data_IF_933636366263
#
_entry.id   IF_933636366263
#
_cell.length_a   1.000
_cell.length_b   1.000
_cell.length_c   1.000
_cell.angle_alpha   90.00
_cell.angle_beta   90.00
_cell.angle_gamma   90.00
#
_symmetry.space_group_name_H-M   'P 1'
#
loop_
_entity.id
_entity.type
_entity.pdbx_description
1 polymer ?
#
# COMPACT_ATOMS: atom_id res chain seq x y z
N UNK A 1 51.63 -0.28 -36.38
CA UNK A 1 52.92 -0.64 -35.88
C UNK A 1 52.62 0.13 -34.66
N UNK A 2 52.92 -0.46 -33.07
CA UNK A 2 53.69 -1.66 -32.88
C UNK A 2 53.74 -1.83 -31.83
N UNK A 3 53.48 -3.24 -31.14
CA UNK A 3 54.18 -4.02 -29.80
C UNK A 3 54.11 -3.69 -28.79
N UNK A 4 53.17 -4.11 -27.43
CA UNK A 4 54.19 -5.88 -27.41
C UNK A 4 54.92 -5.15 -26.12
N UNK A 5 54.57 -5.36 -24.52
CA UNK A 5 55.61 -6.55 -23.61
C UNK A 5 54.87 -6.51 -22.41
N UNK A 6 55.11 -7.47 -21.83
CA UNK A 6 54.48 -8.50 -20.30
C UNK A 6 55.96 -8.19 -19.39
N UNK A 7 55.78 -7.72 -18.80
CA UNK A 7 56.84 -8.16 -17.27
C UNK A 7 56.01 -9.13 -16.18
N UNK A 8 56.68 -10.21 -15.56
CA UNK A 8 55.98 -10.98 -14.40
C UNK A 8 56.71 -10.46 -12.97
N UNK A 9 56.42 -10.85 -12.13
CA UNK A 9 57.10 -11.09 -11.01
C UNK A 9 56.33 -12.23 -10.41
N UNK A 10 56.64 -13.16 -9.65
CA UNK A 10 56.36 -14.49 -8.42
C UNK A 10 56.57 -13.37 -7.13
N UNK A 11 55.55 -14.22 -6.19
CA UNK A 11 55.64 -14.53 -4.63
C UNK A 11 57.17 -14.80 -4.02
N UNK A 12 57.02 -14.02 -3.19
CA UNK A 12 57.75 -15.40 -1.53
C UNK A 12 57.76 -14.32 -0.61
N UNK A 13 56.83 -14.91 0.41
CA UNK A 13 56.51 -14.26 1.99
C UNK A 13 57.28 -13.95 3.18
N UNK A 14 56.83 -13.47 3.80
CA UNK A 14 56.73 -13.49 5.13
C UNK A 14 55.60 -13.17 6.44
N UNK A 15 54.78 -13.90 7.68
CA UNK A 15 54.07 -13.49 8.38
C UNK A 15 54.44 -12.97 9.58
N UNK A 16 53.89 -11.97 10.08
CA UNK A 16 53.76 -11.17 11.49
C UNK A 16 52.63 -10.81 11.67
N UNK A 17 52.50 -10.31 13.16
CA UNK A 17 50.97 -10.36 13.73
C UNK A 17 50.28 -9.05 13.19
N UNK A 18 48.76 -9.96 13.51
CA UNK A 18 47.62 -8.86 13.91
C UNK A 18 47.62 -7.37 14.46
N UNK A 19 46.98 -6.68 13.19
CA UNK A 19 46.74 -5.13 14.29
C UNK A 19 45.43 -4.84 13.74
N UNK A 20 44.07 -5.45 14.86
CA UNK A 20 42.85 -5.15 14.11
C UNK A 20 42.49 -3.67 13.09
N UNK A 21 42.16 -3.77 12.09
CA UNK A 21 41.40 -3.22 11.30
C UNK A 21 39.81 -3.33 10.81
N UNK A 22 39.11 -2.10 10.86
CA UNK A 22 38.06 -2.52 10.92
C UNK A 22 37.11 -3.00 9.56
N UNK A 23 36.14 -4.31 10.03
CA UNK A 23 35.71 -5.02 8.83
C UNK A 23 34.79 -4.23 8.02
N UNK A 24 34.86 -3.97 6.77
CA UNK A 24 33.53 -3.95 5.91
C UNK A 24 33.45 -4.99 6.11
N UNK A 25 31.44 -5.09 6.24
CA UNK A 25 30.67 -6.55 5.60
C UNK A 25 30.52 -6.66 4.40
N UNK A 26 31.16 -7.48 3.92
CA UNK A 26 31.66 -8.39 2.73
C UNK A 26 29.88 -8.23 1.84
N UNK A 27 29.82 -8.61 0.75
CA UNK A 27 29.27 -8.04 0.00
C UNK A 27 28.09 -9.51 -0.88
N UNK A 28 28.07 -10.23 0.18
CA UNK A 28 27.67 -12.14 -0.43
C UNK A 28 26.79 -12.31 0.05
N UNK A 29 26.17 -11.43 1.01
CA UNK A 29 24.73 -12.10 1.83
C UNK A 29 23.57 -11.75 0.61
N UNK A 30 23.59 -11.12 0.22
CA UNK A 30 22.38 -10.68 -0.91
C UNK A 30 21.98 -11.58 -2.07
N UNK A 31 21.60 -13.23 -1.81
CA UNK A 31 21.27 -14.01 -2.45
C UNK A 31 20.59 -14.69 -1.88
N UNK A 32 19.85 -14.57 -0.15
CA UNK A 32 18.59 -15.10 0.06
C UNK A 32 17.57 -14.30 -0.28
N UNK A 33 16.46 -14.74 -0.91
CA UNK A 33 14.82 -14.06 -1.51
C UNK A 33 14.37 -13.58 0.50
N UNK A 34 14.35 -12.52 0.41
CA UNK A 34 13.65 -12.21 2.15
C UNK A 34 12.42 -12.65 1.71
N UNK A 35 11.65 -13.48 1.91
CA UNK A 35 10.47 -14.34 2.92
C UNK A 35 10.42 -13.50 4.18
N UNK A 36 10.32 -12.27 4.34
CA UNK A 36 9.63 -11.52 5.19
C UNK A 36 8.25 -12.35 5.27
N UNK A 37 7.78 -12.58 6.50
CA UNK A 37 6.43 -12.40 6.27
C UNK A 37 5.69 -11.09 5.86
N UNK A 38 4.52 -11.17 4.90
CA UNK A 38 3.52 -9.76 4.37
C UNK A 38 4.05 -8.99 5.75
N UNK A 39 3.93 -7.48 5.81
CA UNK A 39 3.29 -7.07 6.95
C UNK A 39 1.76 -6.98 7.41
N UNK A 40 1.26 -7.36 8.27
CA UNK A 40 0.06 -7.64 8.72
C UNK A 40 -0.36 -5.43 8.49
N UNK A 41 0.14 -4.59 8.47
CA UNK A 41 -0.21 -3.35 8.55
C UNK A 41 0.66 -2.43 7.52
N UNK A 42 -0.03 -1.34 6.94
CA UNK A 42 0.47 -0.72 6.32
C UNK A 42 -0.01 0.85 6.63
N UNK A 43 0.55 2.08 5.63
CA UNK A 43 0.11 2.87 6.07
C UNK A 43 0.12 4.26 5.54
N UNK A 44 -1.06 5.16 5.37
CA UNK A 44 -1.14 6.37 4.82
C UNK A 44 -1.12 8.02 5.48
N UNK A 45 -0.31 8.49 4.40
CA UNK A 45 -0.43 10.14 4.93
C UNK A 45 -2.15 10.68 4.55
N UNK A 46 -2.42 11.58 5.22
CA UNK A 46 -3.65 12.15 4.78
C UNK A 46 -4.23 13.45 5.46
N UNK A 47 -4.27 14.48 4.91
CA UNK A 47 -4.50 16.22 5.38
C UNK A 47 -5.97 15.81 6.31
N UNK A 48 -7.07 14.55 5.37
CA UNK A 48 -8.12 15.00 6.38
C UNK A 48 -7.96 13.72 7.87
N UNK A 49 -8.74 14.52 8.76
CA UNK A 49 -8.23 14.63 10.16
C UNK A 49 -9.66 12.95 10.51
N UNK A 50 -9.12 12.15 11.32
CA UNK A 50 -10.34 10.86 11.70
C UNK A 50 -11.67 10.95 11.83
N UNK A 51 -11.96 12.35 12.11
CA UNK A 51 -13.61 12.23 12.13
C UNK A 51 -14.06 12.41 10.76
N UNK A 52 -13.30 13.19 9.85
CA UNK A 52 -13.76 13.46 8.11
C UNK A 52 -13.65 11.67 7.79
N UNK A 53 -12.73 11.05 8.27
CA UNK A 53 -12.25 9.99 7.94
C UNK A 53 -13.66 8.73 7.89
N UNK A 54 -13.86 9.05 9.22
CA UNK A 54 -15.12 8.34 9.73
C UNK A 54 -16.50 8.68 9.46
N UNK A 55 -16.71 9.61 8.89
CA UNK A 55 -17.71 9.89 8.28
C UNK A 55 -17.90 9.54 7.11
N UNK A 56 -16.66 9.30 6.19
CA UNK A 56 -16.84 9.32 4.91
C UNK A 56 -16.27 7.43 4.59
N UNK A 57 -16.88 7.01 5.85
CA UNK A 57 -17.01 5.62 5.91
C UNK A 57 -15.32 5.07 5.71
N UNK A 58 -14.32 5.70 5.61
CA UNK A 58 -13.22 5.47 5.06
C UNK A 58 -12.39 6.20 4.60
N UNK A 59 -11.31 5.72 3.80
CA UNK A 59 -10.43 6.18 2.85
C UNK A 59 -11.63 5.49 1.32
N UNK A 60 -12.26 5.83 1.17
CA UNK A 60 -13.03 5.70 0.04
C UNK A 60 -13.29 6.47 -1.46
N UNK A 61 -12.07 5.77 -2.48
CA UNK A 61 -11.71 6.38 -3.49
C UNK A 61 -13.41 7.21 -4.08
N UNK A 62 -13.66 8.64 -4.57
CA UNK A 62 -14.97 8.92 -4.75
C UNK A 62 -14.45 9.62 -6.78
N UNK A 63 -15.53 9.13 -7.36
CA UNK A 63 -15.60 9.77 -8.59
C UNK A 63 -15.89 10.95 -8.46
N UNK A 64 -15.38 12.01 -9.47
CA UNK A 64 -15.53 13.36 -9.74
C UNK A 64 -16.95 13.70 -10.82
N UNK A 65 -17.67 14.41 -10.77
CA UNK A 65 -18.80 14.89 -11.58
C UNK A 65 -18.21 14.74 -12.89
N UNK A 66 -16.88 15.54 -13.58
CA UNK A 66 -15.77 15.70 -14.47
C UNK A 66 -14.85 14.09 -14.59
N UNK A 67 -15.14 13.19 -14.11
CA UNK A 67 -14.17 12.50 -14.26
C UNK A 67 -14.95 10.84 -13.39
N UNK A 68 -15.78 10.37 -14.58
CA UNK A 68 -16.82 9.37 -14.13
C UNK A 68 -15.69 8.13 -14.17
N UNK A 69 -16.25 6.89 -13.90
CA UNK A 69 -15.78 5.53 -13.49
C UNK A 69 -15.55 5.17 -14.88
N UNK A 70 -14.51 4.82 -15.64
CA UNK A 70 -14.05 4.52 -16.91
C UNK A 70 -13.22 3.33 -16.96
N UNK A 71 -13.13 2.13 -17.88
CA UNK A 71 -12.48 1.26 -17.70
C UNK A 71 -10.97 1.43 -17.32
N UNK A 72 -10.57 3.04 -17.84
CA UNK A 72 -9.06 3.51 -17.76
C UNK A 72 -9.12 3.87 -15.72
N UNK A 73 -9.87 3.87 -15.20
CA UNK A 73 -9.69 4.03 -13.44
C UNK A 73 -9.34 3.04 -13.07
N UNK A 74 -9.65 1.71 -13.59
CA UNK A 74 -9.25 0.43 -12.92
C UNK A 74 -7.78 -0.07 -13.11
N UNK A 75 -6.99 1.00 -14.20
CA UNK A 75 -5.78 0.22 -14.34
C UNK A 75 -4.64 1.10 -13.23
N UNK A 76 -3.60 0.21 -13.08
CA UNK A 76 -2.86 0.22 -11.74
C UNK A 76 -1.74 1.02 -12.09
N UNK A 77 -1.48 1.51 -13.35
CA UNK A 77 -0.32 2.37 -14.35
C UNK A 77 -0.80 3.64 -13.79
N UNK A 78 -2.13 4.26 -14.12
CA UNK A 78 -2.54 5.39 -14.29
C UNK A 78 -2.99 5.51 -12.36
N UNK A 79 -2.69 4.44 -11.73
CA UNK A 79 -2.99 5.25 -11.10
C UNK A 79 -1.61 5.66 -9.83
N UNK A 80 -1.03 4.62 -10.29
CA UNK A 80 0.57 4.86 -10.07
C UNK A 80 1.76 6.09 -10.38
N UNK A 81 1.17 6.52 -11.62
CA UNK A 81 1.58 7.83 -12.14
C UNK A 81 1.20 9.03 -12.11
N UNK A 82 -0.41 8.97 -11.19
CA UNK A 82 -1.39 10.10 -11.17
C UNK A 82 -1.70 10.69 -11.73
N UNK A 83 -2.08 10.14 -12.79
CA UNK A 83 -2.49 11.05 -14.00
C UNK A 83 -4.20 11.15 -13.96
N UNK A 84 -4.33 10.45 -13.29
CA UNK A 84 -6.50 10.65 -13.55
C UNK A 84 -6.57 10.05 -11.98
N UNK A 85 -8.06 10.54 -11.26
CA UNK A 85 -8.50 9.59 -10.60
C UNK A 85 -8.51 7.97 -10.86
N UNK A 86 -8.39 7.85 -9.64
CA UNK A 86 -8.77 5.43 -9.68
C UNK A 86 -9.55 5.30 -8.42
N UNK A 87 -10.21 4.27 -9.03
CA UNK A 87 -10.78 3.49 -7.65
C UNK A 87 -10.09 2.52 -6.87
N UNK A 88 -8.38 3.40 -6.86
CA UNK A 88 -7.53 2.26 -5.67
C UNK A 88 -7.18 3.87 -4.43
N UNK A 89 -6.79 3.23 -3.32
CA UNK A 89 -6.33 4.17 -2.39
C UNK A 89 -4.83 3.94 -1.55
N UNK A 90 -3.44 4.42 -2.27
CA UNK A 90 -2.60 4.26 -1.86
C UNK A 90 -2.12 4.07 -0.50
N UNK A 91 -1.64 3.09 -0.53
CA UNK A 91 -0.64 3.36 1.37
C UNK A 91 0.79 2.58 0.82
N UNK A 92 1.26 2.98 1.98
CA UNK A 92 2.95 2.35 2.18
C UNK A 92 3.22 1.43 3.06
N UNK A 93 4.07 0.43 2.68
CA UNK A 93 4.69 -0.52 3.98
C UNK A 93 5.27 0.28 4.60
N UNK A 94 6.05 1.67 4.33
CA UNK A 94 7.14 2.42 4.99
C UNK A 94 6.35 3.76 5.20
N UNK A 95 6.67 3.98 7.23
CA UNK A 95 5.90 4.87 7.61
C UNK A 95 6.52 5.95 7.48
N UNK A 96 7.87 5.57 6.84
CA UNK A 96 8.55 6.97 6.81
C UNK A 96 8.31 8.03 5.56
N UNK A 97 8.22 7.18 4.08
CA UNK A 97 7.57 7.41 2.90
C UNK A 97 6.06 8.34 3.25
N UNK A 98 4.87 7.61 4.32
CA UNK A 98 3.79 7.95 4.48
C UNK A 98 3.97 9.54 5.12
N UNK A 99 5.20 9.77 6.15
CA UNK A 99 5.25 10.70 6.75
C UNK A 99 5.63 11.97 5.47
N UNK A 100 6.74 11.51 4.91
CA UNK A 100 7.26 12.29 3.72
C UNK A 100 6.29 12.92 2.83
N UNK A 101 5.23 11.79 2.14
CA UNK A 101 3.99 12.11 1.56
C UNK A 101 2.97 13.08 2.38
N UNK A 102 2.49 12.62 3.38
CA UNK A 102 2.16 13.80 4.28
C UNK A 102 2.46 15.00 4.47
N UNK A 103 3.60 15.38 4.80
CA UNK A 103 4.51 16.66 5.07
C UNK A 103 4.85 17.41 3.87
N UNK A 104 5.21 16.53 2.79
CA UNK A 104 5.39 17.46 1.49
C UNK A 104 4.46 18.23 1.14
N UNK A 105 2.93 18.25 1.28
CA UNK A 105 1.97 19.36 0.82
C UNK A 105 1.60 20.24 1.43
N UNK A 106 2.90 20.47 2.44
CA UNK A 106 2.91 22.13 3.04
C UNK A 106 1.72 22.52 4.10
N UNK A 107 0.84 21.54 4.18
CA UNK A 107 -0.55 21.74 4.70
C UNK A 107 -0.29 21.65 6.30
N UNK A 108 -1.38 22.98 7.24
CA UNK A 108 -0.81 23.13 8.61
C UNK A 108 -1.50 21.91 9.38
N UNK A 109 -1.66 20.59 8.76
CA UNK A 109 -2.39 19.37 9.52
C UNK A 109 -2.26 18.31 9.07
N UNK A 110 -1.44 17.24 8.91
CA UNK A 110 -1.52 16.14 8.67
C UNK A 110 -1.36 14.70 9.54
N UNK A 111 -1.78 13.97 8.63
CA UNK A 111 -1.90 12.89 9.45
C UNK A 111 -1.23 11.54 8.77
N UNK A 112 -1.06 10.31 9.62
CA UNK A 112 -0.31 8.88 9.35
C UNK A 112 -1.20 7.97 9.94
N UNK A 113 -2.00 7.45 9.33
CA UNK A 113 -3.28 6.04 9.83
C UNK A 113 -2.31 4.69 9.50
N UNK A 114 -2.29 4.12 10.31
CA UNK A 114 -2.14 2.79 10.53
C UNK A 114 -3.05 1.66 9.79
N UNK A 115 -3.00 0.69 8.90
CA UNK A 115 -4.47 0.37 8.11
C UNK A 115 -4.04 -1.38 8.28
N UNK A 116 -5.16 -2.29 8.54
CA UNK A 116 -4.61 -3.39 8.99
C UNK A 116 -5.08 -3.77 7.12
N UNK A 117 -4.25 -4.91 6.69
CA UNK A 117 -4.24 -5.19 5.76
C UNK A 117 -5.27 -6.63 5.17
N UNK A 118 -5.78 -6.50 4.24
CA UNK A 118 -7.13 -7.00 3.41
C UNK A 118 -7.26 -7.70 2.12
N UNK A 119 -7.65 -8.14 1.95
CA UNK A 119 -7.50 -9.07 0.53
C UNK A 119 -7.26 -8.41 -0.77
N UNK A 120 -8.34 -7.67 -0.76
CA UNK A 120 -8.93 -5.80 -1.86
C UNK A 120 -7.57 -5.26 -1.81
N UNK A 121 -6.59 -5.37 -1.30
CA UNK A 121 -4.80 -4.57 -0.96
C UNK A 121 -4.12 -5.33 -1.91
N UNK A 122 -3.55 -4.94 -3.38
CA UNK A 122 -2.68 -5.74 -4.19
C UNK A 122 -1.45 -4.74 -3.93
N UNK A 123 -0.39 -5.74 -4.12
CA UNK A 123 1.32 -5.56 -4.14
C UNK A 123 1.77 -5.07 -5.28
N UNK A 124 1.50 -3.55 -5.66
CA UNK A 124 2.52 -3.49 -6.63
C UNK A 124 3.60 -3.74 -7.19
N UNK A 125 4.43 -4.14 -6.46
CA UNK A 125 5.80 -4.28 -6.65
C UNK A 125 5.30 -6.26 -7.55
N UNK A 126 4.71 -6.42 -7.18
CA UNK A 126 4.48 -7.59 -7.98
C UNK A 126 3.78 -7.85 -9.11
N UNK A 127 3.17 -6.34 -9.59
CA UNK A 127 2.33 -6.04 -10.25
C UNK A 127 2.74 -5.41 -11.69
N UNK A 128 4.50 -5.54 -11.38
CA UNK A 128 5.35 -4.72 -12.55
C UNK A 128 5.73 -3.85 -11.83
N UNK A 129 5.25 -2.98 -10.87
CA UNK A 129 6.09 -1.63 -10.13
C UNK A 129 6.99 -1.43 -9.64
N UNK A 130 8.47 -1.77 -9.79
CA UNK A 130 9.00 -2.36 -8.84
C UNK A 130 9.66 -1.12 -7.60
N UNK A 131 9.34 0.03 -7.47
CA UNK A 131 10.11 0.89 -7.04
C UNK A 131 9.52 1.39 -5.76
N UNK A 132 8.18 1.40 -5.26
CA UNK A 132 7.20 1.51 -4.24
C UNK A 132 6.79 1.34 -2.92
N UNK A 133 6.99 0.04 -2.76
CA UNK A 133 6.67 -0.93 -1.86
C UNK A 133 5.18 -0.64 -1.39
N UNK A 134 4.34 0.01 -2.16
CA UNK A 134 3.37 0.22 -2.23
C UNK A 134 1.97 -0.97 -2.35
N UNK A 135 1.09 -0.95 -1.79
CA UNK A 135 -0.12 -1.39 -1.49
C UNK A 135 -0.89 -0.89 -1.92
N UNK A 136 -2.41 -1.08 -2.68
CA UNK A 136 -3.12 -0.33 -3.28
C UNK A 136 -4.39 -0.81 -2.44
N UNK A 137 -5.49 -0.22 -1.79
CA UNK A 137 -6.78 -0.88 -1.70
C UNK A 137 -7.68 -0.85 -2.92
N UNK A 138 -7.82 -1.93 -3.75
CA UNK A 138 -9.31 -1.45 -4.67
C UNK A 138 -10.21 -1.26 -4.10
N UNK A 139 -11.04 -0.52 -4.75
CA UNK A 139 -12.32 0.11 -3.74
C UNK A 139 -11.96 1.14 -2.69
N UNK A 140 -11.02 1.13 -2.19
CA UNK A 140 -11.09 1.82 -1.37
C UNK A 140 -10.49 1.13 0.17
N UNK A 141 -10.33 1.94 1.89
CA UNK A 141 -10.15 1.05 2.91
C UNK A 141 -11.22 1.42 3.95
N UNK A 142 -11.44 1.10 4.57
CA UNK A 142 -12.92 1.10 5.28
C UNK A 142 -12.40 1.55 6.29
N UNK A 143 -13.38 2.42 7.44
CA UNK A 143 -12.91 3.14 8.55
C UNK A 143 -12.77 2.21 9.52
N UNK A 144 -13.16 0.85 9.37
CA UNK A 144 -13.46 0.02 10.73
C UNK A 144 -11.89 -1.07 10.56
N UNK A 145 -11.37 -0.74 9.36
CA UNK A 145 -10.01 -1.42 8.83
C UNK A 145 -8.75 -0.64 9.56
N UNK A 146 -8.72 0.82 9.79
CA UNK A 146 -7.72 1.48 10.21
C UNK A 146 -7.61 1.39 11.74
N UNK A 147 -6.35 0.59 12.04
CA UNK A 147 -5.86 0.27 13.64
C UNK A 147 -5.80 1.56 14.91
N UNK A 148 -5.32 2.67 13.99
CA UNK A 148 -4.84 3.98 14.69
C UNK A 148 -4.36 4.89 13.26
N UNK A 149 -4.44 6.18 14.61
CA UNK A 149 -4.05 6.89 13.39
C UNK A 149 -2.88 7.95 14.54
N UNK A 150 -1.59 8.79 13.70
CA UNK A 150 -1.19 9.74 15.10
C UNK A 150 -1.04 11.22 14.05
N UNK A 151 -0.85 12.44 14.46
CA UNK A 151 -0.60 13.40 13.38
C UNK A 151 1.02 13.65 13.17
N UNK A 152 1.26 13.60 12.09
CA UNK A 152 2.59 13.25 11.04
C UNK A 152 3.12 14.48 12.01
N UNK A 153 4.36 13.98 11.65
CA UNK A 153 6.07 14.55 12.46
C UNK A 153 7.05 13.96 11.82
N UNK A 154 7.70 14.60 12.15
CA UNK A 154 9.68 13.92 12.18
C UNK A 154 10.29 13.57 12.01
N UNK A 155 9.74 13.32 13.65
CA UNK A 155 9.64 12.60 14.89
C UNK A 155 8.93 10.92 15.39
N UNK A 156 9.15 10.54 16.54
CA UNK A 156 8.24 9.28 17.30
C UNK A 156 6.80 9.97 17.04
N UNK A 157 6.20 8.96 16.33
CA UNK A 157 4.84 8.94 16.05
C UNK A 157 3.83 8.65 17.25
N UNK A 158 2.86 9.45 17.66
CA UNK A 158 1.92 8.62 19.07
C UNK A 158 0.71 8.22 18.55
N UNK A 159 0.61 7.33 18.46
CA UNK A 159 -0.73 6.84 17.20
C UNK A 159 -1.62 6.35 18.43
N UNK A 160 -2.72 7.16 18.23
CA UNK A 160 -4.23 6.80 19.07
C UNK A 160 -4.88 5.84 18.48
N UNK A 161 -5.06 4.78 19.34
CA UNK A 161 -6.15 3.42 18.86
C UNK A 161 -7.44 3.78 18.22
N UNK A 162 -7.82 3.39 17.25
CA UNK A 162 -9.27 3.90 16.78
C UNK A 162 -10.04 2.80 17.79
N UNK A 163 -11.10 2.97 18.19
CA UNK A 163 -12.46 2.40 18.95
C UNK A 163 -13.05 1.83 17.90
N UNK A 164 -13.16 1.64 16.86
CA UNK A 164 -14.07 1.48 15.71
C UNK A 164 -13.16 0.05 15.41
N UNK A 165 -12.29 0.41 15.33
CA UNK A 165 -11.52 -1.24 14.36
C UNK A 165 -12.20 -2.03 14.48
N UNK A 166 -12.09 -3.01 13.82
CA UNK A 166 -13.01 -4.33 13.60
C UNK A 166 -12.21 -5.58 13.94
N UNK A 167 -10.92 -5.76 15.23
CA UNK A 167 -10.15 -6.20 14.95
C UNK A 167 -10.25 -7.84 14.87
N UNK A 168 -11.31 -8.69 15.48
CA UNK A 168 -12.06 -10.06 15.14
C UNK A 168 -12.35 -9.88 13.33
N UNK A 169 -12.77 -9.22 12.54
CA UNK A 169 -13.11 -9.41 11.58
C UNK A 169 -12.05 -9.33 10.23
N UNK A 170 -10.85 -8.66 10.93
CA UNK A 170 -9.79 -8.82 10.44
C UNK A 170 -8.53 -9.63 10.53
N UNK A 171 -8.84 -10.28 11.48
CA UNK A 171 -7.54 -11.45 12.03
C UNK A 171 -7.59 -12.55 11.50
N UNK A 172 -6.03 -12.35 10.37
CA UNK A 172 -5.41 -13.58 10.19
C UNK A 172 -5.70 -13.17 8.52
N UNK A 173 -6.01 -11.89 7.85
CA UNK A 173 -5.97 -11.43 6.96
C UNK A 173 -4.98 -11.05 6.41
N UNK A 174 -4.37 -11.13 4.86
CA UNK A 174 -3.58 -10.42 4.43
C UNK A 174 -3.95 -9.83 3.24
N UNK A 175 -2.92 -8.97 2.42
CA UNK A 175 -3.06 -8.58 1.34
C UNK A 175 -3.21 -9.66 0.28
N UNK A 176 -3.61 -9.33 -1.20
CA UNK A 176 -3.76 -10.25 -2.60
C UNK A 176 -2.33 -9.79 -2.92
N UNK A 177 -1.79 -10.99 -3.73
CA UNK A 177 -0.84 -10.75 -4.80
C UNK A 177 -0.86 -9.75 -5.99
N UNK A 178 0.28 -9.56 -6.36
CA UNK A 178 0.18 -8.61 -7.82
C UNK A 178 -0.81 -9.30 -8.47
N UNK A 179 -1.27 -8.11 -9.50
CA UNK A 179 -2.18 -8.41 -10.48
C UNK A 179 -2.28 -7.62 -11.47
N UNK A 180 -1.02 -8.38 -12.31
CA UNK A 180 -0.38 -7.49 -13.73
C UNK A 180 -1.45 -7.60 -15.04
N UNK A 181 -2.40 -8.32 -14.78
CA UNK A 181 -3.52 -8.10 -15.13
C UNK A 181 -4.44 -6.59 -15.09
N UNK A 182 -4.45 -6.02 -14.07
CA UNK A 182 -4.79 -4.65 -13.84
C UNK A 182 -3.77 -3.80 -13.89
N UNK A 183 -2.05 -4.00 -14.72
CA UNK A 183 -1.48 -3.29 -14.91
C UNK A 183 -1.81 -2.01 -15.71
N UNK A 184 -2.83 -1.81 -16.66
CA UNK A 184 -2.91 -1.19 -17.70
C UNK A 184 -2.26 -0.30 -18.37
N UNK A 185 -1.05 -0.96 -18.84
CA UNK A 185 0.17 -0.45 -19.80
C UNK A 185 0.22 -1.31 -21.20
N UNK A 186 0.65 -1.21 -22.12
CA UNK A 186 0.34 -1.63 -23.36
C UNK A 186 0.56 -2.74 -23.40
N UNK A 187 1.84 -3.28 -22.84
CA UNK A 187 2.36 -4.63 -22.74
C UNK A 187 1.27 -5.47 -22.29
N UNK A 188 0.85 -5.40 -20.90
CA UNK A 188 -0.04 -6.19 -19.79
C UNK A 188 -1.66 -6.18 -20.90
N UNK A 189 -2.05 -4.99 -21.56
CA UNK A 189 -3.21 -4.66 -22.03
C UNK A 189 -3.22 -5.69 -23.54
N UNK A 190 -2.21 -6.00 -23.94
CA UNK A 190 -1.64 -6.73 -25.46
C UNK A 190 -2.01 -8.47 -24.82
N UNK A 191 -1.49 -8.32 -23.70
CA UNK A 191 -1.16 -9.65 -23.31
C UNK A 191 -2.25 -10.27 -22.82
N UNK A 192 -3.48 -9.66 -21.88
CA UNK A 192 -4.81 -10.03 -21.25
C UNK A 192 -5.46 -8.90 -22.11
N UNK A 193 -6.02 -9.70 -23.09
CA UNK A 193 -6.98 -8.87 -23.81
C UNK A 193 -8.22 -9.30 -23.81
N UNK A 194 -8.49 -10.30 -23.01
CA UNK A 194 -9.92 -11.17 -22.81
C UNK A 194 -10.63 -10.33 -22.45
N UNK A 195 -10.44 -9.81 -21.34
CA UNK A 195 -11.12 -8.90 -20.65
C UNK A 195 -11.19 -7.37 -20.24
N UNK A 196 -11.33 -6.68 -20.32
CA UNK A 196 -11.18 -5.15 -19.86
C UNK A 196 -10.92 -5.22 -18.17
N UNK A 197 -10.04 -4.42 -17.75
CA UNK A 197 -9.47 -3.60 -16.73
C UNK A 197 -10.80 -3.88 -15.35
N UNK A 198 -11.85 -3.00 -16.09
CA UNK A 198 -12.83 -3.15 -15.12
C UNK A 198 -13.28 -4.76 -14.97
N UNK A 199 -13.46 -5.37 -15.53
CA UNK A 199 -14.16 -7.23 -15.86
C UNK A 199 -13.20 -7.38 -14.68
N UNK A 200 -11.82 -7.74 -15.24
CA UNK A 200 -10.36 -7.95 -14.54
C UNK A 200 -10.71 -7.74 -12.62
N UNK A 201 -11.21 -6.07 -12.47
CA UNK A 201 -11.15 -5.01 -11.43
C UNK A 201 -12.57 -6.32 -10.25
N UNK A 202 -13.59 -6.56 -11.01
CA UNK A 202 -14.85 -6.74 -10.79
C UNK A 202 -14.24 -8.18 -10.35
N UNK A 203 -14.20 -9.54 -11.26
CA UNK A 203 -13.74 -10.92 -10.61
C UNK A 203 -12.22 -10.56 -9.52
N UNK A 204 -11.42 -9.56 -9.08
CA UNK A 204 -10.62 -9.80 -8.34
C UNK A 204 -11.85 -9.28 -6.87
N UNK A 205 -12.49 -8.58 -7.09
CA UNK A 205 -13.09 -8.22 -5.99
C UNK A 205 -14.11 -9.18 -5.40
N UNK A 206 -15.34 -9.66 -6.23
CA UNK A 206 -15.52 -11.29 -6.00
C UNK A 206 -15.12 -12.01 -5.49
N UNK A 207 -13.59 -12.18 -5.79
CA UNK A 207 -12.69 -13.22 -4.99
C UNK A 207 -12.68 -12.76 -3.70
N UNK A 208 -11.98 -11.63 -3.26
CA UNK A 208 -11.32 -10.90 -2.19
C UNK A 208 -11.71 -9.65 -1.65
N UNK A 209 -13.07 -9.10 -2.04
CA UNK A 209 -13.69 -8.37 -1.81
C UNK A 209 -14.63 -8.34 -0.04
N UNK A 210 -14.55 -9.90 -0.02
CA UNK A 210 -16.26 -10.08 0.78
C UNK A 210 -15.34 -9.40 2.42
N UNK A 211 -14.53 -9.50 2.92
CA UNK A 211 -14.05 -8.83 4.45
C UNK A 211 -14.29 -7.54 4.51
N UNK A 212 -14.23 -6.68 2.93
CA UNK A 212 -14.43 -5.57 2.99
C UNK A 212 -15.99 -5.02 2.80
N UNK A 213 -16.60 -5.57 2.85
CA UNK A 213 -17.71 -5.93 2.13
C UNK A 213 -18.36 -4.95 0.83
N UNK A 214 -17.59 -5.89 0.43
CA UNK A 214 -17.67 -5.57 -1.64
C UNK A 214 -19.35 -6.24 -1.83
N UNK A 215 -19.94 -5.80 -2.43
CA UNK A 215 -21.26 -5.50 -3.05
C UNK A 215 -21.66 -6.00 -4.48
N UNK A 216 -20.45 -6.15 -5.45
CA UNK A 216 -20.66 -5.76 -6.87
C UNK A 216 -20.00 -4.57 -7.73
N UNK A 217 -20.31 -3.58 -6.59
CA UNK A 217 -20.30 -1.87 -7.52
C UNK A 217 -18.99 -1.38 -6.49
N UNK A 218 -18.32 -0.50 -7.54
CA UNK A 218 -17.50 0.52 -7.10
C UNK A 218 -17.63 2.06 -6.75
N UNK A 219 -17.28 2.76 -6.30
CA UNK A 219 -16.00 2.27 -5.18
C UNK A 219 -17.30 1.53 -4.00
N UNK A 220 -16.56 1.35 -2.43
CA UNK A 220 -16.93 0.52 -1.84
C UNK A 220 -18.15 1.61 -1.01
N UNK A 221 -18.93 0.77 -0.99
CA UNK A 221 -19.99 1.49 -0.44
C UNK A 221 -19.89 1.94 0.82
N UNK A 222 -20.49 3.31 1.76
CA UNK A 222 -20.59 3.12 2.83
C UNK A 222 -21.07 2.64 4.19
N UNK A 223 -20.85 1.51 4.58
CA UNK A 223 -21.55 0.48 5.81
C UNK A 223 -22.19 1.98 6.20
N UNK A 224 -23.74 1.89 6.66
CA UNK A 224 -24.77 2.55 7.70
C UNK A 224 -23.99 1.87 8.99
N UNK A 225 -23.67 2.26 10.02
CA UNK A 225 -23.28 2.41 11.23
C UNK A 225 -25.10 1.90 11.85
N UNK A 226 -24.73 0.48 12.23
CA UNK A 226 -26.13 0.31 13.40
C UNK A 226 -26.36 1.59 14.35
N UNK A 227 -26.98 2.79 14.24
CA UNK A 227 -27.21 3.51 15.01
C UNK A 227 -27.16 2.58 16.75
N UNK A 228 -26.45 3.01 17.78
CA UNK A 228 -26.94 2.52 18.95
C UNK A 228 -28.66 2.83 19.54
N UNK A 229 -29.03 1.39 19.65
CA UNK A 229 -30.62 1.92 19.55
C UNK A 229 -30.85 2.62 21.15
N UNK A 230 -31.96 3.70 20.84
CA UNK A 230 -32.11 4.94 21.53
C UNK A 230 -32.46 4.68 22.85
N UNK A 231 -31.74 4.97 24.02
CA UNK A 231 -32.41 4.38 24.92
C UNK A 231 -34.02 4.58 25.38
N UNK A 232 -34.83 3.35 25.24
CA UNK A 232 -36.24 3.47 25.74
C UNK A 232 -36.53 3.66 27.31
N UNK A 233 -36.39 5.43 27.23
CA UNK A 233 -36.52 5.84 28.55
C UNK A 233 -37.99 4.63 28.84
N UNK A 234 -38.10 4.87 30.36
CA UNK A 234 -39.32 3.97 31.06
C UNK A 234 -40.21 5.25 31.12
N UNK A 235 -41.02 5.22 30.49
CA UNK A 235 -42.46 6.57 30.61
C UNK A 235 -42.53 6.70 32.21
N UNK A 236 -42.99 7.56 32.70
CA UNK A 236 -42.86 8.01 33.81
C UNK A 236 -44.68 7.54 34.76
#
# INVERSE_FOLDING_TARGET
MAALAFATVSVHGAAAPATAERGHPDVTGLLNGRAEPLPTVVYRGSVSIPETIKERGGFIPRPRDDEPISNTTFGLRNHHIGKTRTVYTSTSRDVDVAVSFALSNSQPSAWIYKIHLTPNMIDLNDSGFRLEEEFVALSGVRYDQIEAWAPASDGELNFTANPDFASKKYEGLSASPGQPQLAGDQANLAKYNEKTLEEYAIEFMEKNGGPVGFDGMFPLNVLKTDAPAKPTDPNP
#
